data_IF_064494453078
#
_entry.id   IF_064494453078
#
_cell.length_a   1.000
_cell.length_b   1.000
_cell.length_c   1.000
_cell.angle_alpha   90.00
_cell.angle_beta   90.00
_cell.angle_gamma   90.00
#
_symmetry.space_group_name_H-M   'P 1'
#
loop_
_entity.id
_entity.type
_entity.pdbx_description
1 polymer ?
#
# COMPACT_ATOMS: atom_id res chain seq x y z
N UNK A 1 43.39 37.80 45.13
CA UNK A 1 42.69 38.60 43.46
C UNK A 1 42.58 37.36 42.57
N UNK A 2 40.82 37.91 42.73
CA UNK A 2 39.96 36.74 41.71
C UNK A 2 38.87 37.55 41.57
N UNK A 3 38.71 38.38 40.03
CA UNK A 3 37.54 38.63 39.90
C UNK A 3 36.27 38.69 39.45
N UNK A 4 35.63 38.70 40.11
CA UNK A 4 34.47 37.89 40.20
C UNK A 4 33.06 39.05 39.34
N UNK A 5 33.17 38.81 37.92
CA UNK A 5 32.25 39.88 37.31
C UNK A 5 30.83 39.36 37.14
N UNK A 6 29.91 40.34 37.54
CA UNK A 6 28.36 40.68 37.53
C UNK A 6 27.74 40.88 37.29
N UNK A 7 26.06 40.46 36.66
CA UNK A 7 25.23 40.91 36.52
C UNK A 7 24.38 40.80 34.79
N UNK A 8 22.88 41.17 34.95
CA UNK A 8 22.10 40.46 35.70
C UNK A 8 21.06 40.20 34.69
N UNK A 9 19.84 39.38 34.84
CA UNK A 9 18.42 39.26 34.50
C UNK A 9 18.16 40.45 33.80
N UNK A 10 17.19 39.80 32.64
CA UNK A 10 15.82 40.69 32.70
C UNK A 10 15.21 40.16 31.02
N UNK A 11 14.46 40.58 29.80
CA UNK A 11 13.04 40.63 30.65
C UNK A 11 12.34 40.18 29.38
N UNK A 12 11.98 38.76 29.04
CA UNK A 12 10.58 38.79 27.92
C UNK A 12 9.77 37.38 28.44
N UNK A 13 9.43 37.61 29.30
CA UNK A 13 7.81 36.54 29.70
C UNK A 13 7.14 37.26 28.97
N UNK A 14 6.85 37.25 27.58
CA UNK A 14 5.35 37.49 27.00
C UNK A 14 4.44 36.45 27.23
N UNK A 15 3.67 37.29 28.15
CA UNK A 15 2.07 36.63 28.55
C UNK A 15 1.19 36.59 26.74
N UNK A 16 0.63 35.03 26.87
CA UNK A 16 -0.43 35.85 25.62
C UNK A 16 -1.19 36.39 25.53
N UNK A 17 -1.31 37.59 24.42
CA UNK A 17 -2.41 39.01 24.53
C UNK A 17 -3.72 38.26 23.83
N UNK A 18 -4.39 38.45 24.15
CA UNK A 18 -6.00 37.88 23.32
C UNK A 18 -6.13 39.26 22.54
N UNK A 19 -6.63 39.01 21.26
CA UNK A 19 -7.74 39.71 20.99
C UNK A 19 -7.27 39.85 18.87
N UNK A 20 -7.79 39.03 17.86
CA UNK A 20 -7.72 38.94 16.41
C UNK A 20 -8.36 38.60 16.18
N UNK A 21 -9.36 38.37 15.37
CA UNK A 21 -10.68 38.11 14.56
C UNK A 21 -10.45 36.57 13.98
N UNK A 22 -11.82 36.39 14.12
CA UNK A 22 -12.41 35.28 13.50
C UNK A 22 -11.86 35.13 12.00
N UNK A 23 -10.83 35.10 11.43
CA UNK A 23 -11.11 34.29 9.86
C UNK A 23 -11.47 33.36 9.91
N UNK A 24 -12.82 33.00 9.98
CA UNK A 24 -13.52 31.63 9.20
C UNK A 24 -12.77 31.20 8.24
N UNK A 25 -11.85 30.49 8.85
CA UNK A 25 -11.05 28.76 7.84
C UNK A 25 -12.28 28.16 7.69
N UNK A 26 -13.16 28.01 7.05
CA UNK A 26 -13.81 27.29 5.87
C UNK A 26 -13.01 26.16 6.22
N UNK A 27 -12.96 25.13 6.92
CA UNK A 27 -12.51 23.88 7.43
C UNK A 27 -13.39 23.09 6.53
N UNK A 28 -12.64 22.97 5.00
CA UNK A 28 -13.25 21.74 4.32
C UNK A 28 -13.34 20.00 5.48
N UNK A 29 -13.81 19.75 5.79
CA UNK A 29 -13.62 18.06 6.48
C UNK A 29 -11.90 17.47 5.61
N UNK A 30 -11.37 17.48 6.70
CA UNK A 30 -10.29 16.79 6.29
C UNK A 30 -10.76 15.80 7.17
N UNK A 31 -10.68 14.85 6.31
CA UNK A 31 -11.69 13.37 7.14
C UNK A 31 -11.16 12.90 8.44
N UNK A 32 -11.67 12.61 9.01
CA UNK A 32 -12.17 11.97 10.34
C UNK A 32 -11.40 10.87 10.19
N UNK A 33 -10.14 10.62 10.59
CA UNK A 33 -9.17 9.83 10.69
C UNK A 33 -9.78 8.68 11.45
N UNK A 34 -10.24 7.49 11.30
CA UNK A 34 -10.73 6.41 12.08
C UNK A 34 -10.06 6.41 13.15
N UNK A 35 -10.57 6.41 13.98
CA UNK A 35 -9.84 6.18 15.85
C UNK A 35 -9.10 4.66 15.47
N UNK A 36 -8.03 4.84 16.00
CA UNK A 36 -6.73 3.41 16.27
C UNK A 36 -7.86 1.90 16.54
N UNK A 37 -8.59 2.17 17.31
CA UNK A 37 -9.63 1.29 17.79
C UNK A 37 -10.86 0.86 16.83
N UNK A 38 -11.36 1.53 15.81
CA UNK A 38 -11.93 1.55 14.24
C UNK A 38 -11.17 0.79 13.21
N UNK A 39 -9.65 1.47 13.29
CA UNK A 39 -9.08 1.10 12.34
C UNK A 39 -8.26 -0.66 12.79
N UNK A 40 -7.93 -0.83 14.02
CA UNK A 40 -7.62 -2.11 14.50
C UNK A 40 -8.90 -3.07 14.40
N UNK A 41 -10.16 -2.96 14.79
CA UNK A 41 -11.30 -3.29 14.45
C UNK A 41 -12.18 -4.10 12.59
N UNK A 42 -11.72 -2.80 11.59
CA UNK A 42 -11.11 -3.12 10.74
C UNK A 42 -10.79 -3.89 10.56
N UNK A 43 -9.35 -3.73 10.85
CA UNK A 43 -8.69 -5.44 10.74
C UNK A 43 -8.59 -6.99 10.75
N UNK A 44 -9.27 -6.70 11.81
CA UNK A 44 -10.12 -8.18 12.54
C UNK A 44 -11.26 -8.64 11.37
N UNK A 45 -12.11 -7.85 11.21
CA UNK A 45 -13.25 -8.04 10.24
C UNK A 45 -12.92 -8.64 8.73
N UNK A 46 -11.76 -8.34 8.16
CA UNK A 46 -10.92 -9.07 6.68
C UNK A 46 -10.51 -10.26 6.75
N UNK A 47 -10.34 -10.56 8.21
CA UNK A 47 -10.14 -12.41 8.32
C UNK A 47 -11.43 -13.20 8.32
N UNK A 48 -12.79 -12.32 8.63
CA UNK A 48 -13.69 -13.10 8.39
C UNK A 48 -14.53 -13.26 7.09
N UNK A 49 -14.02 -12.31 5.65
CA UNK A 49 -14.39 -12.37 4.94
C UNK A 49 -13.92 -13.26 4.16
N UNK A 50 -12.24 -14.08 4.50
CA UNK A 50 -11.44 -14.75 3.76
C UNK A 50 -12.07 -16.69 4.39
N UNK A 51 -12.43 -16.95 3.00
CA UNK A 51 -12.44 -18.60 3.68
C UNK A 51 -11.11 -19.46 3.25
N UNK A 52 -11.14 -20.65 3.47
CA UNK A 52 -9.79 -21.65 3.47
C UNK A 52 -9.83 -21.75 2.14
N UNK A 53 -10.12 -21.46 1.22
CA UNK A 53 -10.32 -21.73 -0.12
C UNK A 53 -9.97 -20.63 -0.81
N UNK A 54 -9.58 -19.83 -0.53
CA UNK A 54 -8.62 -18.54 -0.99
C UNK A 54 -7.44 -18.65 -0.15
N UNK A 55 -6.90 -19.64 0.58
CA UNK A 55 -5.48 -19.71 0.70
C UNK A 55 -5.05 -20.80 0.10
N UNK A 56 -3.59 -20.77 0.19
CA UNK A 56 -2.63 -21.74 -0.67
C UNK A 56 -1.43 -21.95 0.34
N UNK A 57 -1.45 -23.48 0.39
CA UNK A 57 -0.01 -23.39 1.35
C UNK A 57 1.48 -23.85 0.57
N UNK A 58 2.27 -22.54 0.57
CA UNK A 58 3.52 -23.29 0.19
C UNK A 58 4.44 -22.70 1.01
N UNK A 59 5.66 -23.76 0.77
CA UNK A 59 6.62 -23.87 1.50
C UNK A 59 6.36 -23.72 3.30
N UNK A 60 4.90 -24.53 3.55
CA UNK A 60 4.39 -24.79 4.98
C UNK A 60 3.92 -23.39 5.35
N UNK A 61 4.01 -22.38 4.49
CA UNK A 61 3.24 -21.26 5.05
C UNK A 61 1.99 -21.24 4.59
N UNK A 62 0.81 -20.65 5.03
CA UNK A 62 -0.53 -19.97 4.08
C UNK A 62 -0.28 -18.61 3.64
N UNK A 63 -0.53 -18.51 2.05
CA UNK A 63 -0.29 -17.58 0.97
C UNK A 63 -1.82 -17.61 0.69
N UNK A 64 -2.55 -16.05 0.28
CA UNK A 64 -3.38 -15.82 -0.05
C UNK A 64 -3.52 -15.86 -1.58
N UNK A 65 -4.18 -16.53 -2.40
CA UNK A 65 -4.50 -16.47 -3.85
C UNK A 65 -5.45 -15.28 -4.27
N UNK A 66 -5.07 -15.15 -5.78
CA UNK A 66 -5.83 -14.02 -6.22
C UNK A 66 -7.13 -14.00 -5.80
N UNK A 67 -8.16 -15.00 -5.58
CA UNK A 67 -9.39 -14.94 -5.01
C UNK A 67 -9.68 -13.92 -3.75
N UNK A 68 -8.49 -14.07 -2.55
CA UNK A 68 -8.74 -13.60 -1.45
C UNK A 68 -8.29 -12.22 -1.81
N UNK A 69 -7.35 -12.16 -2.50
CA UNK A 69 -6.61 -10.93 -2.64
C UNK A 69 -8.08 -9.76 -3.46
N UNK A 70 -9.00 -10.02 -4.45
CA UNK A 70 -9.74 -9.43 -4.92
C UNK A 70 -10.77 -9.58 -3.88
N UNK A 71 -11.61 -9.98 -2.73
CA UNK A 71 -12.67 -10.06 -1.74
C UNK A 71 -11.60 -8.87 -1.22
N UNK A 72 -10.26 -8.79 -0.49
CA UNK A 72 -9.77 -7.97 0.12
C UNK A 72 -10.41 -6.73 -0.21
N UNK A 73 -9.78 -6.36 -1.88
CA UNK A 73 -9.74 -5.26 -2.23
C UNK A 73 -11.33 -4.12 -2.33
N UNK A 74 -11.79 -5.56 -2.84
CA UNK A 74 -13.40 -5.09 -2.57
C UNK A 74 -13.80 -4.71 -1.28
N UNK A 75 -13.49 -5.28 -0.20
CA UNK A 75 -13.90 -4.74 1.13
C UNK A 75 -12.99 -4.05 1.57
N UNK A 76 -11.83 -3.14 1.20
CA UNK A 76 -11.30 -2.06 1.40
C UNK A 76 -11.31 -0.98 0.37
N UNK A 77 -12.46 -1.50 -0.39
CA UNK A 77 -12.61 -0.53 -1.96
C UNK A 77 -11.52 0.26 -2.50
N UNK A 78 -10.38 -0.56 -2.41
CA UNK A 78 -9.19 -0.25 -3.24
C UNK A 78 -9.38 -0.65 -4.33
N UNK A 79 -9.03 0.88 -5.49
CA UNK A 79 -9.04 1.00 -6.73
C UNK A 79 -7.28 0.95 -7.23
N UNK A 80 -6.81 0.09 -8.53
CA UNK A 80 -6.19 -0.38 -9.03
C UNK A 80 -5.67 1.04 -10.50
N UNK A 81 -4.57 1.45 -10.39
CA UNK A 81 -4.13 1.78 -11.65
C UNK A 81 -2.60 1.35 -12.17
N UNK A 82 -2.78 0.85 -13.44
CA UNK A 82 -1.10 0.87 -13.85
C UNK A 82 -0.74 1.68 -14.57
N UNK A 83 0.56 2.09 -13.86
CA UNK A 83 1.30 3.06 -13.76
C UNK A 83 2.30 2.94 -14.93
N UNK A 84 2.82 2.18 -15.00
CA UNK A 84 3.90 1.45 -16.40
C UNK A 84 3.25 0.28 -16.59
N UNK A 85 4.26 -0.60 -17.93
CA UNK A 85 3.91 -1.87 -18.18
C UNK A 85 4.96 -1.83 -19.37
N UNK A 86 5.87 -3.13 -19.07
CA UNK A 86 6.88 -3.36 -20.16
C UNK A 86 6.29 -4.90 -20.30
N UNK A 87 6.51 -5.46 -21.90
CA UNK A 87 6.11 -6.58 -22.11
C UNK A 87 7.00 -6.86 -23.31
N UNK A 88 8.34 -7.64 -22.91
CA UNK A 88 9.88 -8.17 -23.89
C UNK A 88 8.99 -9.21 -24.59
N UNK A 89 9.04 -9.24 -26.51
CA UNK A 89 9.10 -10.35 -27.16
C UNK A 89 10.15 -10.59 -27.78
N UNK A 90 10.17 -12.13 -27.78
CA UNK A 90 11.28 -12.54 -28.90
C UNK A 90 11.00 -12.23 -30.56
N UNK A 91 11.73 -12.44 -30.99
CA UNK A 91 11.92 -12.40 -32.92
C UNK A 91 10.33 -13.28 -33.60
N UNK A 92 10.02 -14.57 -33.08
CA UNK A 92 8.96 -15.15 -32.78
C UNK A 92 6.99 -14.13 -32.75
N UNK A 93 7.94 -12.97 -32.30
CA UNK A 93 6.69 -12.52 -31.45
C UNK A 93 5.70 -13.07 -29.48
N UNK A 94 6.96 -13.97 -29.23
CA UNK A 94 5.94 -14.57 -28.63
C UNK A 94 6.61 -13.84 -26.64
N UNK A 95 5.82 -13.83 -25.80
CA UNK A 95 6.48 -13.15 -24.36
C UNK A 95 7.24 -14.07 -24.17
N UNK A 96 8.52 -13.00 -23.77
CA UNK A 96 9.56 -13.39 -23.23
C UNK A 96 9.75 -13.18 -21.31
N UNK A 97 9.34 -11.77 -20.97
CA UNK A 97 9.38 -11.43 -20.04
C UNK A 97 8.04 -10.04 -20.12
N UNK A 98 7.09 -10.00 -18.71
CA UNK A 98 6.05 -8.96 -19.03
C UNK A 98 6.20 -8.44 -17.30
N UNK A 99 6.71 -7.04 -17.31
CA UNK A 99 6.70 -6.18 -15.95
C UNK A 99 5.34 -5.48 -15.95
N UNK A 100 3.93 -5.10 -14.86
CA UNK A 100 4.07 -3.89 -14.65
C UNK A 100 3.98 -3.29 -13.05
N UNK A 101 3.83 -1.99 -13.08
CA UNK A 101 3.95 -1.09 -12.11
C UNK A 101 2.09 -0.62 -11.59
N UNK A 102 1.99 -1.17 -11.02
CA UNK A 102 0.56 -0.83 -10.57
C UNK A 102 0.62 0.48 -8.91
N UNK A 103 0.09 1.11 -9.04
CA UNK A 103 -0.78 2.10 -7.72
C UNK A 103 -1.88 0.97 -7.44
N UNK A 104 -1.82 0.86 -6.28
CA UNK A 104 -3.50 0.76 -5.13
C UNK A 104 -3.56 1.40 -4.73
N UNK A 105 -4.75 2.29 -4.62
CA UNK A 105 -5.18 3.51 -4.09
C UNK A 105 -6.31 3.22 -3.00
N UNK A 106 -6.73 3.86 -1.62
CA UNK A 106 -7.74 3.92 -1.12
C UNK A 106 -8.80 5.09 -0.94
N UNK A 107 -9.95 5.13 -0.77
CA UNK A 107 -10.79 6.38 -0.80
C UNK A 107 -10.35 7.35 0.14
N UNK A 108 -9.24 6.86 1.01
CA UNK A 108 -8.66 7.76 2.12
C UNK A 108 -7.53 8.99 1.25
N UNK A 109 -7.01 8.26 -0.03
CA UNK A 109 -5.74 8.75 -0.52
C UNK A 109 -4.91 8.51 0.01
N UNK A 110 -4.49 7.61 0.74
CA UNK A 110 -3.78 6.36 1.11
C UNK A 110 -3.32 5.85 -0.44
N UNK A 111 -2.04 5.68 -0.75
CA UNK A 111 -1.88 4.64 -2.04
C UNK A 111 -0.01 3.93 -1.52
N UNK A 112 0.07 2.84 -2.46
CA UNK A 112 0.86 1.93 -2.68
C UNK A 112 1.50 1.93 -3.87
N UNK A 113 2.90 1.75 -4.17
CA UNK A 113 2.80 1.15 -5.67
C UNK A 113 3.12 -0.01 -5.70
N UNK A 114 3.33 -1.22 -6.64
CA UNK A 114 3.55 -2.36 -6.28
C UNK A 114 4.22 -2.73 -7.77
N UNK A 115 5.49 -3.25 -7.97
CA UNK A 115 6.27 -3.91 -9.19
C UNK A 115 6.20 -5.38 -9.21
N UNK A 116 5.92 -5.94 -10.30
CA UNK A 116 5.33 -7.18 -10.24
C UNK A 116 6.43 -7.46 -11.62
N UNK A 117 6.70 -8.77 -11.90
CA UNK A 117 7.73 -9.09 -13.35
C UNK A 117 7.06 -10.87 -13.37
N UNK A 118 7.08 -11.28 -14.77
CA UNK A 118 6.91 -12.37 -14.66
C UNK A 118 7.87 -12.98 -15.78
N UNK A 119 8.45 -14.12 -15.98
CA UNK A 119 9.49 -14.17 -17.10
C UNK A 119 8.97 -15.51 -17.53
N UNK A 120 9.06 -15.75 -18.61
CA UNK A 120 8.75 -17.24 -19.37
C UNK A 120 9.55 -18.42 -18.59
N UNK A 121 10.74 -18.57 -18.38
CA UNK A 121 11.91 -19.36 -18.01
C UNK A 121 11.08 -19.62 -16.60
N UNK A 122 10.04 -19.12 -15.57
CA UNK A 122 9.59 -19.06 -14.40
C UNK A 122 9.12 -20.37 -14.09
N UNK A 123 8.09 -20.36 -14.84
CA UNK A 123 6.95 -21.86 -14.93
C UNK A 123 6.48 -22.10 -16.23
N UNK A 124 6.38 -23.39 -16.03
CA UNK A 124 5.67 -24.12 -17.71
C UNK A 124 4.08 -23.07 -17.50
N UNK A 125 3.72 -22.36 -18.53
CA UNK A 125 2.90 -21.52 -19.28
C UNK A 125 1.93 -22.56 -19.82
N UNK A 126 0.10 -22.73 -19.81
CA UNK A 126 -0.17 -23.07 -21.21
C UNK A 126 -0.30 -22.49 -22.01
N UNK A 127 -0.62 -21.22 -21.66
CA UNK A 127 -0.95 -19.82 -23.06
C UNK A 127 0.14 -18.77 -22.85
N UNK A 128 1.60 -19.17 -22.73
CA UNK A 128 2.68 -18.37 -22.46
C UNK A 128 2.07 -16.55 -22.97
N UNK A 129 1.52 -16.16 -24.11
CA UNK A 129 1.57 -14.72 -24.70
C UNK A 129 0.42 -14.24 -23.73
N UNK A 130 -0.36 -15.39 -23.11
CA UNK A 130 -1.72 -14.21 -21.99
C UNK A 130 -1.38 -14.52 -20.50
N UNK A 131 -0.78 -15.86 -20.05
CA UNK A 131 -0.18 -16.11 -18.53
C UNK A 131 0.96 -15.14 -18.50
N UNK A 132 1.88 -14.97 -18.86
CA UNK A 132 3.07 -14.08 -18.41
C UNK A 132 2.27 -12.74 -17.92
N UNK A 133 2.08 -11.82 -19.16
CA UNK A 133 1.01 -10.42 -18.65
C UNK A 133 0.30 -10.72 -17.08
N UNK A 134 -0.28 -11.30 -17.25
CA UNK A 134 -1.32 -11.81 -16.31
C UNK A 134 -1.01 -11.90 -14.85
N UNK A 135 0.16 -13.13 -15.52
CA UNK A 135 0.46 -13.55 -13.83
C UNK A 135 1.41 -12.13 -13.40
N UNK A 136 2.31 -11.31 -14.42
CA UNK A 136 2.94 -10.14 -13.83
C UNK A 136 2.21 -8.73 -13.06
N UNK A 137 0.92 -8.76 -13.96
CA UNK A 137 -0.09 -7.64 -13.63
C UNK A 137 -0.79 -8.24 -12.40
N UNK A 138 -1.10 -9.32 -12.08
CA UNK A 138 -1.99 -9.85 -10.62
C UNK A 138 -0.34 -10.00 -9.65
N UNK A 139 0.59 -10.19 -9.91
CA UNK A 139 1.85 -9.84 -8.72
C UNK A 139 2.53 -8.51 -8.37
N UNK A 140 1.96 -7.79 -9.23
CA UNK A 140 2.16 -5.73 -9.19
C UNK A 140 0.75 -5.96 -8.47
N UNK A 141 -0.52 -6.18 -8.73
CA UNK A 141 -1.53 -5.97 -7.82
C UNK A 141 -1.39 -6.06 -6.72
N UNK A 142 -1.09 -7.48 -6.12
CA UNK A 142 -1.33 -8.14 -4.98
C UNK A 142 -0.14 -7.14 -4.43
N UNK A 143 0.84 -7.09 -4.72
CA UNK A 143 2.19 -6.65 -4.21
C UNK A 143 1.45 -5.44 -3.68
N UNK A 144 1.19 -4.20 -4.20
CA UNK A 144 0.48 -2.78 -4.15
C UNK A 144 -0.76 -2.84 -2.93
N UNK A 145 -1.65 -3.81 -3.46
CA UNK A 145 -2.10 -4.09 -2.16
C UNK A 145 -2.43 -4.58 -0.31
N UNK A 146 -1.06 -5.26 -0.71
CA UNK A 146 -0.32 -5.99 0.07
C UNK A 146 0.75 -4.67 1.05
N UNK A 147 1.22 -4.28 0.40
CA UNK A 147 2.18 -2.91 0.83
C UNK A 147 0.89 -2.13 1.53
N UNK A 148 0.01 -1.62 0.78
CA UNK A 148 -0.93 -0.64 1.07
C UNK A 148 -1.65 -0.63 2.55
N UNK A 149 -2.01 -2.16 2.87
CA UNK A 149 -2.99 -2.87 3.83
C UNK A 149 -2.17 -2.81 4.99
N UNK A 150 -0.63 -3.74 4.44
CA UNK A 150 0.08 -3.68 5.92
C UNK A 150 0.18 -5.23 6.32
N UNK A 151 -0.85 -5.97 5.32
CA UNK A 151 -1.40 -7.41 5.69
C UNK A 151 -0.68 -8.10 4.35
N UNK A 152 -0.42 -9.55 4.99
CA UNK A 152 0.32 -10.82 3.61
C UNK A 152 1.97 -11.04 4.37
N UNK A 153 2.39 -11.55 3.76
CA UNK A 153 3.68 -12.78 4.22
C UNK A 153 4.38 -12.19 2.57
N UNK A 154 5.37 -11.76 2.78
CA UNK A 154 6.49 -11.96 1.43
C UNK A 154 6.87 -13.32 1.23
N UNK A 155 6.82 -13.68 -0.15
CA UNK A 155 7.70 -15.36 -0.22
C UNK A 155 8.97 -14.83 -0.15
N UNK A 156 9.42 -15.97 0.42
CA UNK A 156 11.31 -16.00 0.41
C UNK A 156 11.44 -16.52 -1.18
N UNK A 157 11.93 -15.96 -1.72
CA UNK A 157 12.41 -15.78 -3.69
C UNK A 157 13.05 -17.21 -3.43
#
# INVERSE_FOLDING_TARGET
MLVQSPHPELPWVTEPSAAGSPVAAAAAPHGLFPSAAASVASFRKYQEILDKSDYTVISGNPYIKKSGWRKISCFYNISFEIKDHSIEFDDSHNVNRAEFLVRASMQSGRFSDGWGSCDRREKRFNKPNHDIPSTAETRAKNKACQDLLGIGHNRPG
#
